data_IF_480893501986
#
_entry.id   IF_480893501986
#
_cell.length_a   1.000
_cell.length_b   1.000
_cell.length_c   1.000
_cell.angle_alpha   90.00
_cell.angle_beta   90.00
_cell.angle_gamma   90.00
#
_symmetry.space_group_name_H-M   'P 1'
#
loop_
_entity.id
_entity.type
_entity.pdbx_description
1 polymer ?
#
# COMPACT_ATOMS: atom_id res chain seq x y z
N UNK A 1 8.14 -7.27 39.13
CA UNK A 1 7.99 -6.36 38.13
C UNK A 1 7.87 -4.70 38.73
N UNK A 2 8.61 -4.01 37.94
CA UNK A 2 8.73 -2.87 38.53
C UNK A 2 7.62 -2.40 38.53
N UNK A 3 7.87 -1.20 40.21
CA UNK A 3 6.66 -0.19 39.79
C UNK A 3 6.54 0.92 39.04
N UNK A 4 7.36 0.89 38.66
CA UNK A 4 7.62 2.05 37.27
C UNK A 4 6.98 1.63 36.13
N UNK A 5 6.86 0.33 35.72
CA UNK A 5 5.90 -0.30 34.86
C UNK A 5 4.36 -0.36 35.12
N UNK A 6 4.11 -0.50 36.16
CA UNK A 6 3.09 -0.17 36.91
C UNK A 6 2.34 1.27 36.24
N UNK A 7 2.97 2.25 36.81
CA UNK A 7 2.72 3.30 36.43
C UNK A 7 2.57 3.50 35.21
N UNK A 8 3.40 3.24 34.41
CA UNK A 8 3.64 3.25 32.89
C UNK A 8 2.51 2.90 32.47
N UNK A 9 1.67 1.79 32.76
CA UNK A 9 0.16 1.07 32.27
C UNK A 9 -0.78 1.76 32.63
N UNK A 10 -1.00 2.39 33.97
CA UNK A 10 -1.73 3.10 34.39
C UNK A 10 -1.53 4.23 33.59
N UNK A 11 -0.75 5.29 33.12
CA UNK A 11 -0.60 6.43 32.28
C UNK A 11 -1.39 6.57 30.82
N UNK A 12 -1.19 4.98 30.68
CA UNK A 12 -1.55 4.59 29.09
C UNK A 12 -3.06 3.96 29.06
N UNK A 13 -3.25 3.52 30.25
CA UNK A 13 -4.66 3.11 30.19
C UNK A 13 -5.84 4.01 30.38
N UNK A 14 -5.31 5.22 31.24
CA UNK A 14 -5.71 6.47 32.24
C UNK A 14 -6.15 7.82 31.47
N UNK A 15 -4.91 7.95 30.11
CA UNK A 15 -4.72 8.98 29.65
C UNK A 15 -4.81 8.28 27.71
N UNK A 16 -4.21 7.75 27.91
CA UNK A 16 -4.24 7.26 25.93
C UNK A 16 -5.18 6.30 25.69
N UNK A 17 -5.65 5.87 26.19
CA UNK A 17 -6.54 4.54 25.74
C UNK A 17 -7.83 5.68 25.55
N UNK A 18 -8.24 6.04 26.49
CA UNK A 18 -9.58 7.09 26.01
C UNK A 18 -9.41 8.05 25.02
N UNK A 19 -8.53 8.92 24.80
CA UNK A 19 -8.11 9.47 23.94
C UNK A 19 -7.82 9.13 22.34
N UNK A 20 -7.34 7.87 22.14
CA UNK A 20 -7.11 6.87 20.86
C UNK A 20 -8.91 6.52 20.48
N UNK A 21 -9.71 6.00 21.87
CA UNK A 21 -10.91 5.72 21.64
C UNK A 21 -11.63 7.05 20.62
N UNK A 22 -12.32 8.23 21.73
CA UNK A 22 -12.10 9.23 21.23
C UNK A 22 -12.48 9.43 19.46
N UNK A 23 -10.54 9.36 19.39
CA UNK A 23 -9.97 9.51 17.69
C UNK A 23 -10.77 8.68 17.27
N UNK A 24 -10.91 6.94 17.37
CA UNK A 24 -10.88 6.29 16.53
C UNK A 24 -12.69 6.71 16.44
N UNK A 25 -13.44 7.07 17.36
CA UNK A 25 -14.88 7.25 16.58
C UNK A 25 -14.75 8.46 16.61
N UNK A 26 -14.07 9.47 16.06
CA UNK A 26 -14.91 10.38 15.49
C UNK A 26 -15.01 10.03 13.89
N UNK A 27 -16.26 10.89 13.60
CA UNK A 27 -16.85 10.50 12.25
C UNK A 27 -15.86 10.92 11.01
N UNK A 28 -15.17 11.69 10.90
CA UNK A 28 -14.08 12.18 10.10
C UNK A 28 -13.04 11.50 10.27
N UNK A 29 -12.23 10.87 10.73
CA UNK A 29 -11.16 9.72 11.04
C UNK A 29 -11.77 8.31 10.49
N UNK A 30 -12.96 8.32 10.83
CA UNK A 30 -13.29 7.03 10.51
C UNK A 30 -14.20 7.17 9.06
N UNK A 31 -14.26 8.27 8.24
CA UNK A 31 -14.60 8.49 6.62
C UNK A 31 -13.40 8.33 6.30
N UNK A 32 -12.29 8.26 6.79
CA UNK A 32 -11.00 8.63 6.16
C UNK A 32 -10.31 7.57 6.11
N UNK A 33 -10.90 6.79 7.05
CA UNK A 33 -10.27 5.33 7.01
C UNK A 33 -10.80 4.62 6.03
N UNK A 34 -12.15 4.67 5.86
CA UNK A 34 -12.87 4.34 5.26
C UNK A 34 -13.11 4.49 4.02
N UNK A 35 -12.78 5.49 3.25
CA UNK A 35 -12.38 5.95 1.96
C UNK A 35 -10.64 5.39 1.60
N UNK A 36 -9.72 5.16 2.13
CA UNK A 36 -8.62 4.85 2.31
C UNK A 36 -8.93 2.95 2.28
N UNK A 37 -9.41 2.70 3.11
CA UNK A 37 -9.73 1.40 3.02
C UNK A 37 -10.53 0.53 1.04
N UNK A 38 -11.55 1.93 0.82
CA UNK A 38 -12.51 1.32 -0.52
C UNK A 38 -11.05 1.72 -1.51
N UNK A 39 -9.93 2.61 -1.32
CA UNK A 39 -8.86 2.94 -2.63
C UNK A 39 -7.51 1.94 -2.36
N UNK A 40 -7.71 0.95 -1.09
CA UNK A 40 -6.26 0.12 -0.93
C UNK A 40 -6.94 -1.27 -2.08
N UNK A 41 -7.52 -1.78 -2.31
CA UNK A 41 -7.83 -2.82 -3.44
C UNK A 41 -7.26 -2.13 -4.96
N UNK A 42 -7.68 -0.82 -5.44
CA UNK A 42 -7.27 -0.26 -6.80
C UNK A 42 -6.01 0.17 -6.20
N UNK A 43 -5.25 0.62 -5.55
CA UNK A 43 -3.90 0.72 -5.16
C UNK A 43 -2.81 -0.82 -5.55
N UNK A 44 -3.16 -1.40 -4.89
CA UNK A 44 -2.77 -2.79 -5.04
C UNK A 44 -2.81 -3.72 -6.60
N UNK A 45 -3.65 -3.30 -7.23
CA UNK A 45 -3.76 -3.68 -8.61
C UNK A 45 -2.73 -3.09 -9.54
N UNK A 46 -3.15 -1.81 -9.36
CA UNK A 46 -2.46 -0.09 -10.04
C UNK A 46 -0.56 -0.97 -9.80
N UNK A 47 -0.08 -0.64 -8.71
CA UNK A 47 1.19 -1.45 -8.55
C UNK A 47 1.46 -2.58 -8.67
N UNK A 48 0.97 -3.52 -8.81
CA UNK A 48 1.08 -5.08 -9.17
C UNK A 48 1.11 -5.05 -10.14
N UNK A 49 0.55 -4.19 -11.43
CA UNK A 49 0.73 -4.06 -12.79
C UNK A 49 2.43 -3.89 -13.44
N UNK A 50 2.80 -2.59 -12.35
CA UNK A 50 4.02 -2.52 -12.75
C UNK A 50 4.77 -3.33 -12.44
N UNK A 51 5.07 -4.49 -11.80
CA UNK A 51 6.12 -5.68 -11.68
C UNK A 51 6.39 -6.20 -12.91
N UNK A 52 5.22 -6.17 -14.13
CA UNK A 52 5.20 -6.17 -15.33
C UNK A 52 5.54 -5.52 -16.73
N UNK A 53 5.20 -4.21 -16.01
CA UNK A 53 5.88 -3.46 -17.06
C UNK A 53 7.32 -3.12 -16.73
N UNK A 54 7.51 -3.04 -15.87
CA UNK A 54 8.89 -2.76 -15.38
C UNK A 54 10.15 -3.97 -14.79
N UNK A 55 9.96 -5.13 -15.74
CA UNK A 55 10.72 -6.05 -15.45
C UNK A 55 12.08 -5.67 -14.51
N UNK A 56 12.69 -6.58 -14.20
CA UNK A 56 14.35 -6.03 -13.35
C UNK A 56 15.34 -6.39 -14.28
N UNK A 57 15.21 -6.75 -15.61
CA UNK A 57 16.31 -7.04 -16.38
C UNK A 57 17.22 -6.08 -17.28
N UNK A 58 18.21 -6.26 -17.66
CA UNK A 58 19.01 -5.29 -19.03
C UNK A 58 18.74 -5.56 -20.35
N UNK A 59 18.63 -4.81 -21.01
CA UNK A 59 17.74 -4.56 -22.22
C UNK A 59 19.66 -5.77 -22.87
N UNK A 60 20.35 -5.63 -22.56
CA UNK A 60 21.29 -7.05 -22.90
C UNK A 60 21.19 -8.23 -22.54
N UNK A 61 19.97 -9.06 -22.04
CA UNK A 61 19.84 -10.15 -21.08
C UNK A 61 19.98 -11.45 -22.33
N UNK A 62 20.94 -11.89 -22.41
CA UNK A 62 21.08 -13.09 -23.15
C UNK A 62 19.51 -14.36 -22.66
N UNK A 63 19.16 -14.45 -21.47
CA UNK A 63 17.63 -15.20 -21.11
C UNK A 63 16.85 -14.57 -21.69
N UNK A 64 16.12 -15.61 -22.40
CA UNK A 64 14.94 -15.84 -23.51
C UNK A 64 13.99 -15.43 -23.33
N UNK A 65 13.58 -16.09 -21.53
CA UNK A 65 12.58 -15.36 -20.85
C UNK A 65 12.68 -14.01 -20.37
N UNK A 66 13.60 -13.75 -19.73
CA UNK A 66 13.78 -12.29 -19.60
C UNK A 66 14.06 -11.26 -20.95
N UNK A 67 14.30 -11.76 -22.05
CA UNK A 67 13.80 -11.26 -23.60
C UNK A 67 12.17 -11.22 -23.52
N UNK A 68 11.66 -11.99 -24.07
CA UNK A 68 10.41 -12.35 -23.64
C UNK A 68 9.56 -11.57 -22.91
N UNK A 69 9.60 -11.27 -21.26
CA UNK A 69 9.11 -10.43 -20.52
C UNK A 69 9.49 -8.74 -21.14
N UNK A 70 10.65 -8.59 -21.62
CA UNK A 70 10.80 -7.49 -21.90
C UNK A 70 10.00 -7.04 -23.18
N UNK A 71 10.04 -7.57 -24.25
CA UNK A 71 9.46 -7.69 -25.31
C UNK A 71 7.73 -7.52 -25.11
N UNK A 72 7.45 -8.65 -23.99
CA UNK A 72 5.67 -8.25 -23.63
C UNK A 72 5.68 -7.16 -23.49
N UNK A 73 6.22 -6.37 -22.30
CA UNK A 73 6.39 -5.63 -21.83
C UNK A 73 6.06 -4.14 -22.71
N UNK A 74 6.80 -4.20 -23.60
CA UNK A 74 7.06 -2.85 -24.19
C UNK A 74 6.03 -2.93 -25.28
N UNK A 75 5.71 -4.09 -25.87
CA UNK A 75 4.65 -3.90 -26.75
C UNK A 75 3.03 -3.76 -26.17
N UNK A 76 2.88 -4.70 -24.60
CA UNK A 76 1.41 -4.04 -24.05
C UNK A 76 1.72 -2.94 -23.22
N UNK A 77 2.82 -2.17 -23.48
CA UNK A 77 2.64 -1.21 -22.31
C UNK A 77 1.70 0.00 -21.68
N UNK A 78 1.24 0.73 -23.10
CA UNK A 78 -0.23 1.11 -22.73
C UNK A 78 -1.34 0.44 -21.74
N UNK A 79 -1.60 -0.85 -22.15
CA UNK A 79 -2.37 -1.49 -21.79
C UNK A 79 -2.00 -1.55 -20.93
N UNK A 80 -1.00 -2.31 -19.93
CA UNK A 80 -0.33 -2.16 -18.65
C UNK A 80 -0.21 -1.35 -17.87
N UNK A 81 -0.76 -0.54 -18.33
CA UNK A 81 -0.20 1.14 -17.49
C UNK A 81 -1.77 1.72 -16.82
N UNK A 82 -3.18 1.18 -17.88
CA UNK A 82 -4.33 1.37 -17.45
C UNK A 82 -4.43 1.12 -16.45
N UNK A 83 -4.66 -0.17 -15.53
CA UNK A 83 -5.05 0.21 -13.99
C UNK A 83 -4.36 0.53 -13.11
N UNK A 84 -2.70 1.06 -13.14
CA UNK A 84 -1.81 2.21 -12.82
C UNK A 84 -2.40 3.29 -12.53
N UNK A 85 -2.83 4.33 -13.96
CA UNK A 85 -3.32 5.58 -14.57
C UNK A 85 -4.45 5.84 -13.72
N UNK A 86 -5.52 4.96 -13.76
CA UNK A 86 -6.83 4.61 -13.06
C UNK A 86 -6.82 4.61 -12.07
N UNK A 87 -5.92 4.00 -11.22
CA UNK A 87 -6.09 4.09 -9.58
C UNK A 87 -5.26 5.10 -8.86
N UNK A 88 -4.38 5.95 -9.85
CA UNK A 88 -3.90 7.35 -9.28
C UNK A 88 -4.34 8.97 -9.45
N UNK A 89 -5.17 8.60 -10.42
CA UNK A 89 -6.35 9.87 -10.81
C UNK A 89 -7.47 9.65 -9.98
#
# INVERSE_FOLDING_TARGET
MSSLYQSMIAVIEQSITPLAGRLGQQKYVIAIRDGFTAALPFMIIGSFMLVFIFPPFSPDTTNGFARGWLDFSQHYREQLMLPFNLSMA
#
